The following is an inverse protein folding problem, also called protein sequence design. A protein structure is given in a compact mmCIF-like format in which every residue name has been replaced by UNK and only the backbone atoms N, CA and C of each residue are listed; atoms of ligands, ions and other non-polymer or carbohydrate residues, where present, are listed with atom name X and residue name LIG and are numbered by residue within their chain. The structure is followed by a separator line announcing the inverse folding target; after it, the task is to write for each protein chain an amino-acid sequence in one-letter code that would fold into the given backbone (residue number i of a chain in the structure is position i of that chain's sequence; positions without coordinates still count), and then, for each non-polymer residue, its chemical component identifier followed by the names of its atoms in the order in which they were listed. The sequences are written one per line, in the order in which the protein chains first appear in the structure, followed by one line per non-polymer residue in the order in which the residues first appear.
data_IF_341402003284
#
_entry.id   IF_341402003284
#
_cell.length_a   1.000
_cell.length_b   1.000
_cell.length_c   1.000
_cell.angle_alpha   90.00
_cell.angle_beta   90.00
_cell.angle_gamma   90.00
#
_symmetry.space_group_name_H-M   'P 1'
#
loop_
_entity.id
_entity.type
_entity.pdbx_description
1 polymer ?
#
# COMPACT_ATOMS: atom_id res chain seq x y z
N UNK A 1 18.04 -22.16 -5.02
CA UNK A 1 16.90 -21.04 -4.67
C UNK A 1 17.51 -20.27 -6.07
N UNK A 2 16.82 -19.29 -6.55
CA UNK A 2 16.91 -18.34 -7.89
C UNK A 2 17.55 -17.31 -7.12
N UNK A 3 18.58 -16.37 -7.53
CA UNK A 3 19.16 -15.20 -7.32
C UNK A 3 18.03 -14.39 -7.43
N UNK A 4 17.70 -14.00 -8.62
CA UNK A 4 16.86 -12.88 -8.80
C UNK A 4 15.29 -13.03 -7.61
N UNK A 5 14.98 -14.20 -7.49
CA UNK A 5 14.35 -14.04 -6.65
C UNK A 5 14.22 -14.00 -5.02
N UNK A 6 15.27 -14.23 -4.65
CA UNK A 6 15.92 -13.50 -3.94
C UNK A 6 16.39 -12.53 -2.77
N UNK A 7 16.53 -11.38 -4.10
CA UNK A 7 16.39 -10.48 -4.38
C UNK A 7 15.25 -9.40 -4.41
N UNK A 8 13.84 -10.41 -5.13
CA UNK A 8 13.05 -9.83 -5.14
C UNK A 8 12.19 -9.46 -3.55
N UNK A 9 12.37 -10.78 -3.07
CA UNK A 9 12.33 -10.95 -1.86
C UNK A 9 12.60 -9.73 -1.17
N UNK A 10 13.73 -9.58 -0.75
CA UNK A 10 14.69 -8.77 0.08
C UNK A 10 14.50 -6.95 0.00
N UNK A 11 13.97 -6.79 -1.87
CA UNK A 11 13.31 -5.84 -1.85
C UNK A 11 12.07 -5.08 -1.53
N UNK A 12 11.46 -6.73 -1.29
CA UNK A 12 9.81 -6.47 -0.93
C UNK A 12 9.84 -6.17 0.81
N UNK A 13 10.78 -6.67 1.45
CA UNK A 13 11.34 -6.97 2.18
C UNK A 13 11.41 -5.13 3.16
N UNK A 14 12.52 -4.76 2.32
CA UNK A 14 12.87 -3.29 2.51
C UNK A 14 11.61 -2.37 2.31
N UNK A 15 11.24 -2.83 1.40
CA UNK A 15 9.80 -1.56 1.38
C UNK A 15 8.66 -1.47 2.28
N UNK A 16 8.54 -2.71 2.79
CA UNK A 16 7.36 -2.80 3.73
C UNK A 16 8.05 -2.34 4.85
N UNK A 17 9.37 -2.74 5.50
CA UNK A 17 9.80 -1.65 6.61
C UNK A 17 9.77 -0.61 6.52
N UNK A 18 10.25 0.72 5.38
CA UNK A 18 10.31 1.59 4.83
C UNK A 18 8.61 2.41 5.09
N UNK A 19 7.85 1.52 4.56
CA UNK A 19 6.77 1.97 4.52
C UNK A 19 6.36 2.25 6.23
N UNK A 20 6.43 0.84 7.36
CA UNK A 20 5.91 1.30 8.15
C UNK A 20 6.56 2.09 8.64
N UNK A 21 7.81 2.19 8.59
CA UNK A 21 8.93 3.11 8.91
C UNK A 21 7.92 4.41 9.44
N UNK A 22 7.42 4.88 7.81
CA UNK A 22 7.25 6.24 7.70
C UNK A 22 5.93 6.60 8.04
N UNK A 23 4.62 5.33 7.68
CA UNK A 23 3.62 5.73 8.31
C UNK A 23 3.53 5.61 9.86
N UNK A 24 4.87 5.03 10.48
CA UNK A 24 4.15 5.20 11.54
C UNK A 24 5.02 7.10 12.24
N UNK A 25 5.61 7.90 11.71
CA UNK A 25 6.53 9.24 11.98
C UNK A 25 5.03 10.01 11.36
N UNK A 26 4.53 10.25 10.55
CA UNK A 26 2.91 10.75 9.67
C UNK A 26 2.11 11.16 11.09
N UNK A 27 1.30 12.20 11.08
CA UNK A 27 0.96 12.65 11.31
C UNK A 27 -0.70 12.10 10.20
N UNK A 28 -2.10 12.08 10.83
CA UNK A 28 -3.63 11.67 10.27
C UNK A 28 -3.26 12.04 8.87
N UNK A 29 -3.21 13.58 8.57
CA UNK A 29 -3.24 14.09 7.15
C UNK A 29 -2.04 14.04 6.30
N UNK A 30 -0.83 13.20 6.86
CA UNK A 30 0.12 13.06 6.18
C UNK A 30 0.23 11.48 5.75
N UNK A 31 -0.89 10.63 6.88
CA UNK A 31 -1.01 9.12 6.72
C UNK A 31 -1.95 9.12 5.28
N UNK A 32 -2.71 9.66 5.25
CA UNK A 32 -4.39 9.44 4.10
C UNK A 32 -3.16 10.02 2.82
N UNK A 33 -2.46 10.73 2.54
CA UNK A 33 -2.16 11.91 1.68
C UNK A 33 -0.62 10.52 0.90
N UNK A 34 -0.08 9.83 1.94
CA UNK A 34 0.81 8.64 1.54
C UNK A 34 0.10 7.60 1.45
N UNK A 35 -1.02 7.31 1.69
CA UNK A 35 -1.90 5.90 1.31
C UNK A 35 -2.69 6.49 0.26
N UNK A 36 -2.81 7.97 -0.83
CA UNK A 36 -3.03 7.92 -1.76
C UNK A 36 -2.35 7.39 -2.91
N UNK A 37 -1.43 8.30 -2.73
CA UNK A 37 0.04 8.30 -3.18
C UNK A 37 0.39 6.66 -3.46
N UNK A 38 0.27 5.73 -2.43
CA UNK A 38 0.80 4.09 -2.80
C UNK A 38 -0.85 3.67 -3.47
N UNK A 39 -1.80 3.89 -3.27
CA UNK A 39 -3.07 3.32 -4.29
C UNK A 39 -2.54 3.79 -6.12
N UNK A 40 -2.19 4.89 -5.90
CA UNK A 40 -1.83 5.51 -7.68
C UNK A 40 -0.65 4.78 -8.17
N UNK A 41 0.81 4.48 -7.66
CA UNK A 41 1.77 3.60 -7.49
C UNK A 41 0.99 2.37 -7.80
N UNK A 42 0.42 1.79 -7.17
CA UNK A 42 -0.46 0.35 -7.42
C UNK A 42 -0.92 0.13 -8.82
N UNK A 43 -1.88 1.41 -8.76
CA UNK A 43 -2.79 1.25 -9.70
C UNK A 43 -2.46 1.41 -11.32
N UNK A 44 -0.81 2.37 -11.12
CA UNK A 44 -0.12 2.94 -12.61
C UNK A 44 0.87 1.57 -12.64
N UNK A 45 1.24 0.81 -11.59
CA UNK A 45 2.29 -0.28 -11.81
C UNK A 45 1.23 -1.94 -12.53
N UNK A 46 -0.07 -1.84 -11.62
CA UNK A 46 -1.01 -2.51 -12.75
C UNK A 46 -1.07 -2.52 -13.92
N UNK A 47 -1.14 -1.33 -14.22
CA UNK A 47 -1.40 -1.43 -15.42
C UNK A 47 -0.21 -1.48 -16.74
N UNK A 48 0.99 -1.06 -16.40
CA UNK A 48 1.98 -1.27 -16.28
C UNK A 48 2.82 -2.89 -16.89
N UNK A 49 2.06 -3.35 -15.93
CA UNK A 49 2.94 -5.00 -15.69
C UNK A 49 1.67 -6.06 -15.23
N UNK A 50 0.66 -6.13 -16.20
CA UNK A 50 -0.75 -6.68 -15.89
C UNK A 50 -0.45 -8.24 -15.75
N UNK A 51 1.12 -8.86 -16.07
CA UNK A 51 1.56 -10.30 -16.10
C UNK A 51 1.59 -10.51 -14.55
N UNK A 52 1.87 -9.60 -13.85
CA UNK A 52 2.70 -9.42 -12.30
C UNK A 52 1.27 -8.62 -11.08
N UNK A 53 -0.08 -9.14 -11.60
CA UNK A 53 -1.30 -8.57 -10.79
C UNK A 53 -1.25 -9.33 -9.28
N UNK A 54 -0.92 -10.76 -9.74
CA UNK A 54 -0.57 -11.65 -8.47
C UNK A 54 -0.16 -10.95 -7.38
N UNK A 55 1.11 -10.61 -7.55
CA UNK A 55 2.16 -9.98 -6.63
C UNK A 55 1.53 -8.23 -6.13
N UNK A 56 0.88 -7.83 -7.42
CA UNK A 56 0.40 -6.44 -7.02
C UNK A 56 -0.93 -6.18 -6.09
N UNK A 57 -1.96 -7.35 -6.36
CA UNK A 57 -2.92 -7.98 -5.52
C UNK A 57 -2.12 -7.92 -3.76
N UNK A 58 -0.99 -8.61 -3.59
CA UNK A 58 -0.76 -9.33 -2.07
C UNK A 58 -0.16 -7.90 -1.83
N UNK A 59 0.48 -6.61 -2.52
CA UNK A 59 1.05 -5.58 -1.99
C UNK A 59 -0.42 -4.66 -1.43
N UNK A 60 -1.52 -4.67 -2.40
CA UNK A 60 -2.23 -4.20 -2.18
C UNK A 60 -3.26 -4.00 -0.94
N UNK A 61 -3.29 -5.40 -0.77
CA UNK A 61 -3.82 -6.55 0.58
C UNK A 61 -3.15 -6.24 2.04
N UNK A 62 -1.63 -5.96 1.72
CA UNK A 62 -0.93 -6.08 2.55
C UNK A 62 -1.38 -4.65 3.22
N UNK A 63 -1.01 -3.61 2.24
CA UNK A 63 -1.44 -1.83 2.80
C UNK A 63 -2.55 -1.78 3.41
N UNK A 64 -3.76 -2.59 3.20
CA UNK A 64 -5.24 -2.67 3.60
C UNK A 64 -5.15 -2.95 5.13
N UNK A 65 -4.15 -4.56 5.23
CA UNK A 65 -4.42 -4.75 6.63
C UNK A 65 -3.73 -3.72 7.34
N UNK A 66 -2.63 -3.48 6.68
CA UNK A 66 -1.47 -2.54 7.88
C UNK A 66 -2.01 -1.33 8.51
N UNK A 67 -3.25 -0.87 7.49
CA UNK A 67 -4.13 -0.01 7.97
C UNK A 67 -6.07 0.03 8.33
N UNK A 68 -6.19 -0.84 8.77
CA UNK A 68 -7.70 -0.64 9.24
C UNK A 68 -8.49 0.21 10.04
N UNK A 69 -7.19 1.01 11.02
CA UNK A 69 -8.17 1.82 11.64
C UNK A 69 -8.31 3.44 10.93
N UNK A 70 -7.78 3.37 9.47
CA UNK A 70 -7.62 4.41 8.54
C UNK A 70 -9.34 4.03 8.09
N UNK A 71 -8.60 2.84 7.64
CA UNK A 71 -10.14 2.07 6.53
C UNK A 71 -11.68 2.46 7.46
N UNK A 72 -11.57 2.68 8.73
CA UNK A 72 -12.99 2.30 9.87
C UNK A 72 -12.91 4.18 9.62
N UNK A 73 -12.64 5.04 8.98
CA UNK A 73 -13.11 6.43 9.35
C UNK A 73 -12.69 7.09 7.93
N UNK A 74 -12.20 6.54 7.12
CA UNK A 74 -11.72 7.10 5.30
C UNK A 74 -11.74 5.69 4.37
N UNK A 75 -12.31 5.92 3.30
CA UNK A 75 -12.13 4.72 2.30
C UNK A 75 -10.92 5.10 1.80
N UNK A 76 -10.36 4.17 0.53
CA UNK A 76 -8.69 4.13 0.56
C UNK A 76 -8.36 4.84 -0.75
N UNK A 77 -9.53 6.23 -0.57
CA UNK A 77 -9.41 7.50 -1.94
C UNK A 77 -9.24 8.06 -0.80
N UNK A 78 -9.25 8.34 0.79
CA UNK A 78 -9.28 9.46 1.77
C UNK A 78 -10.12 9.96 1.87
N UNK A 79 -11.58 9.19 1.01
CA UNK A 79 -12.75 9.97 1.64
C UNK A 79 -13.72 9.40 2.81
N UNK A 80 -14.30 9.92 4.05
CA UNK A 80 -14.79 9.67 5.02
C UNK A 80 -15.84 8.49 4.98
N UNK A 81 -15.60 7.30 5.72
CA UNK A 81 -16.59 6.21 5.31
C UNK A 81 -17.75 6.38 6.21
N UNK A 82 -18.28 7.32 6.89
CA UNK A 82 -19.43 8.03 7.33
C UNK A 82 -20.11 8.35 6.62
N UNK A 83 -20.37 8.81 5.50
CA UNK A 83 -20.80 9.74 4.47
C UNK A 83 -21.93 8.82 3.23
N UNK A 84 -21.96 7.76 3.46
CA UNK A 84 -22.89 7.06 2.99
C UNK A 84 -24.07 6.72 3.69
N UNK A 85 -25.18 7.60 3.97
CA UNK A 85 -26.68 7.65 4.15
C UNK A 85 -27.78 6.98 2.96
#
# INVERSE_FOLDING_TARGET
MDNNLREIECELAALKIVTKSLLCALNDKQRRDMLGNISLVIEDTSSRYPHHNEVINLTEQYVKKTYPSINSLYDFNGFPTNLTS
#
